data_IF_969154449310
#
_entry.id   IF_969154449310
#
_cell.length_a   1.000
_cell.length_b   1.000
_cell.length_c   1.000
_cell.angle_alpha   90.00
_cell.angle_beta   90.00
_cell.angle_gamma   90.00
#
_symmetry.space_group_name_H-M   'P 1'
#
loop_
_entity.id
_entity.type
_entity.pdbx_description
1 polymer ?
#
# COMPACT_ATOMS: atom_id res chain seq x y z
N UNK A 1 13.42 -18.67 2.47
CA UNK A 1 12.52 -18.15 1.65
C UNK A 1 12.97 -16.51 1.75
N UNK A 2 13.92 -16.46 0.75
CA UNK A 2 14.25 -15.13 0.80
C UNK A 2 13.51 -13.89 -0.49
N UNK A 3 12.75 -13.25 0.41
CA UNK A 3 12.40 -11.89 0.14
C UNK A 3 13.09 -10.93 -0.28
N UNK A 4 13.89 -10.56 -1.34
CA UNK A 4 14.62 -9.03 -1.71
C UNK A 4 13.54 -7.61 -0.70
N UNK A 5 14.16 -7.52 0.47
CA UNK A 5 13.59 -5.90 0.88
C UNK A 5 14.32 -5.16 0.63
N UNK A 6 13.75 -4.03 -0.39
CA UNK A 6 14.75 -3.16 -0.63
C UNK A 6 14.30 -1.27 -0.07
N UNK A 7 15.05 -0.51 1.04
CA UNK A 7 14.19 0.49 1.23
C UNK A 7 15.01 2.45 0.92
N UNK A 8 14.28 2.43 -0.88
CA UNK A 8 14.74 3.63 -1.61
C UNK A 8 14.50 4.85 -0.54
N UNK A 9 15.06 5.76 -0.51
CA UNK A 9 15.09 6.98 0.19
C UNK A 9 15.02 7.67 -1.45
N UNK A 10 15.21 7.71 -2.42
CA UNK A 10 14.70 8.25 -3.81
C UNK A 10 14.51 7.07 -4.59
N UNK A 11 13.23 7.01 -5.32
CA UNK A 11 12.81 6.49 -6.77
C UNK A 11 13.47 6.44 -8.19
N UNK A 12 14.58 7.39 -8.21
CA UNK A 12 15.70 7.22 -9.42
C UNK A 12 16.43 6.58 -9.44
N UNK A 13 16.90 6.03 -8.42
CA UNK A 13 17.80 4.83 -7.69
C UNK A 13 17.42 3.69 -8.26
N UNK A 14 15.99 3.72 -8.90
CA UNK A 14 15.45 2.19 -9.25
C UNK A 14 15.80 1.51 -10.48
N UNK A 15 16.98 2.46 -10.99
CA UNK A 15 17.26 1.72 -12.63
C UNK A 15 18.02 0.00 -12.48
N UNK A 16 18.92 -0.03 -11.16
CA UNK A 16 18.95 -1.36 -11.13
C UNK A 16 18.11 -2.44 -10.93
N UNK A 17 16.69 -2.24 -10.64
CA UNK A 17 15.60 -3.06 -10.70
C UNK A 17 15.18 -3.42 -12.22
N UNK A 18 15.45 -2.40 -12.66
CA UNK A 18 14.95 -2.64 -14.56
C UNK A 18 16.30 -3.65 -15.09
N UNK A 19 17.44 -2.79 -14.36
CA UNK A 19 18.58 -4.01 -15.41
C UNK A 19 18.66 -5.82 -14.59
N UNK A 20 18.25 -5.46 -13.54
CA UNK A 20 18.46 -7.03 -12.82
C UNK A 20 17.14 -8.26 -12.98
N UNK A 21 15.71 -7.59 -13.47
CA UNK A 21 15.32 -7.74 -13.34
C UNK A 21 14.09 -7.33 -14.95
N UNK A 22 14.63 -7.74 -15.84
CA UNK A 22 14.26 -7.14 -17.16
C UNK A 22 12.90 -7.83 -17.33
N UNK A 23 11.58 -6.78 -18.19
CA UNK A 23 10.46 -6.80 -18.68
C UNK A 23 10.44 -8.37 -19.91
N UNK A 24 9.89 -8.79 -19.79
CA UNK A 24 9.54 -10.06 -20.33
C UNK A 24 8.89 -9.58 -22.10
N UNK A 25 8.70 -10.31 -23.16
CA UNK A 25 8.71 -9.96 -24.11
C UNK A 25 6.47 -9.66 -24.13
N UNK A 26 6.34 -8.44 -24.73
CA UNK A 26 4.87 -8.27 -24.86
C UNK A 26 4.38 -8.99 -25.93
N UNK A 27 3.01 -9.67 -25.84
CA UNK A 27 1.82 -10.00 -27.22
C UNK A 27 0.96 -9.37 -27.22
N UNK A 28 0.80 -9.40 -28.44
CA UNK A 28 -1.10 -8.33 -28.98
C UNK A 28 -1.83 -8.43 -27.55
N UNK A 29 -2.40 -9.23 -26.75
CA UNK A 29 -3.25 -8.89 -25.89
C UNK A 29 -2.29 -8.62 -24.07
N UNK A 30 -1.46 -8.89 -24.54
CA UNK A 30 -0.40 -8.63 -23.31
C UNK A 30 1.16 -7.32 -22.97
N UNK A 31 0.75 -6.26 -22.53
CA UNK A 31 1.78 -5.48 -22.19
C UNK A 31 2.26 -5.27 -20.93
N UNK A 32 3.76 -6.10 -20.68
CA UNK A 32 4.59 -5.91 -19.49
C UNK A 32 4.34 -4.65 -19.04
N UNK A 33 4.66 -4.39 -17.48
CA UNK A 33 4.67 -2.81 -17.08
C UNK A 33 6.40 -2.96 -16.28
N UNK A 34 7.28 -2.96 -16.84
CA UNK A 34 8.54 -2.71 -15.99
C UNK A 34 8.30 -2.34 -14.12
N UNK A 35 8.78 -2.64 -13.74
CA UNK A 35 8.43 -2.54 -11.81
C UNK A 35 9.07 -1.16 -11.65
N UNK A 36 10.31 -0.85 -12.17
CA UNK A 36 10.75 0.39 -11.27
C UNK A 36 10.17 1.61 -12.48
N UNK A 37 9.78 1.60 -13.77
CA UNK A 37 8.96 2.62 -14.75
C UNK A 37 7.49 2.85 -13.94
N UNK A 38 7.04 1.58 -13.25
CA UNK A 38 5.77 1.90 -12.85
C UNK A 38 5.14 2.41 -11.14
N UNK A 39 7.10 1.99 -10.65
CA UNK A 39 6.71 2.83 -9.31
C UNK A 39 7.55 4.48 -9.49
N UNK A 40 8.10 4.82 -10.29
CA UNK A 40 8.53 6.17 -10.87
C UNK A 40 7.58 6.70 -11.14
N UNK A 41 6.37 6.01 -12.23
CA UNK A 41 5.27 6.56 -12.87
C UNK A 41 4.07 6.66 -11.88
N UNK A 42 3.83 6.03 -10.95
CA UNK A 42 3.34 6.50 -9.50
C UNK A 42 3.53 7.58 -8.70
N UNK A 43 5.16 7.73 -8.07
CA UNK A 43 5.79 8.68 -7.50
C UNK A 43 5.07 9.96 -7.77
N UNK A 44 5.63 10.34 -9.23
CA UNK A 44 6.03 11.43 -9.77
C UNK A 44 4.38 11.80 -10.23
N UNK A 45 3.33 10.81 -9.86
CA UNK A 45 1.94 11.42 -10.57
C UNK A 45 0.96 11.56 -8.98
N UNK A 46 1.88 11.64 -7.71
CA UNK A 46 1.11 11.74 -6.74
C UNK A 46 1.83 13.18 -6.11
N UNK A 47 1.30 14.21 -5.65
CA UNK A 47 0.77 15.33 -5.69
C UNK A 47 1.58 15.54 -3.87
N UNK A 48 2.67 14.54 -3.45
CA UNK A 48 2.86 14.94 -2.05
C UNK A 48 4.48 14.51 -2.37
N UNK A 49 5.29 15.44 -1.07
CA UNK A 49 6.65 14.93 -0.75
C UNK A 49 6.92 13.40 -0.17
N UNK A 50 7.32 12.90 -1.17
CA UNK A 50 7.96 11.30 -1.10
C UNK A 50 9.34 11.61 0.35
N UNK A 51 8.59 10.02 1.09
CA UNK A 51 9.63 10.30 2.24
C UNK A 51 10.72 9.30 2.15
N UNK A 52 10.02 7.98 1.83
CA UNK A 52 10.98 6.59 1.08
C UNK A 52 9.85 5.73 0.91
N UNK A 53 10.74 4.62 0.40
CA UNK A 53 9.64 2.97 -0.05
C UNK A 53 10.25 2.35 0.16
N UNK A 54 9.47 1.22 0.35
CA UNK A 54 10.13 -0.44 0.83
C UNK A 54 9.63 -1.25 -0.67
N UNK A 55 10.52 -1.92 -1.23
CA UNK A 55 10.24 -2.54 -2.16
C UNK A 55 10.28 -4.11 -2.12
N UNK A 56 9.56 -5.06 -2.39
CA UNK A 56 9.77 -6.48 -1.87
C UNK A 56 9.25 -6.86 -3.27
N UNK A 57 10.10 -7.82 -3.33
CA UNK A 57 10.41 -8.87 -4.91
C UNK A 57 9.76 -10.67 -4.02
N UNK A 58 9.78 -11.30 -5.00
CA UNK A 58 9.78 -12.60 -5.46
C UNK A 58 11.29 -13.37 -5.53
N UNK A 59 11.23 -14.78 -5.41
CA UNK A 59 12.56 -15.18 -5.46
C UNK A 59 12.57 -14.49 -7.18
N UNK A 60 11.87 -14.51 -8.14
CA UNK A 60 12.28 -14.70 -9.61
C UNK A 60 12.79 -13.33 -9.63
N UNK A 61 11.89 -12.59 -8.96
CA UNK A 61 11.47 -10.82 -9.39
C UNK A 61 10.33 -10.67 -10.61
N UNK A 62 9.75 -11.83 -10.31
CA UNK A 62 8.29 -11.54 -11.29
C UNK A 62 7.24 -10.75 -10.49
N UNK A 63 7.16 -10.70 -9.37
CA UNK A 63 6.09 -10.04 -8.45
C UNK A 63 6.61 -9.28 -7.72
N UNK A 64 6.10 -7.79 -7.67
CA UNK A 64 6.56 -6.95 -7.30
C UNK A 64 5.65 -6.31 -6.53
N UNK A 65 5.94 -6.12 -4.71
CA UNK A 65 5.16 -5.40 -4.01
C UNK A 65 6.00 -4.15 -4.21
N UNK A 66 5.28 -2.61 -3.80
CA UNK A 66 6.10 -1.48 -3.17
C UNK A 66 4.94 -0.85 -2.20
N UNK A 67 5.57 0.11 -1.40
CA UNK A 67 5.25 0.83 -0.30
C UNK A 67 5.70 1.90 -0.11
N UNK A 68 5.63 2.76 -0.95
CA UNK A 68 5.65 4.23 -1.12
C UNK A 68 4.84 5.21 0.06
N UNK A 69 5.88 5.74 0.90
CA UNK A 69 5.42 7.01 1.69
C UNK A 69 5.71 8.25 1.33
N UNK A 70 4.38 8.79 1.91
CA UNK A 70 4.56 10.61 1.52
C UNK A 70 4.07 11.41 2.69
N UNK A 71 4.82 12.82 3.16
CA UNK A 71 4.23 13.54 4.17
C UNK A 71 2.92 13.90 3.63
N UNK A 72 2.34 14.24 5.19
CA UNK A 72 1.18 14.77 5.65
C UNK A 72 1.00 16.29 6.09
N UNK A 73 1.40 17.23 5.30
CA UNK A 73 0.96 18.62 5.81
C UNK A 73 -0.03 18.84 7.48
N UNK A 74 1.39 18.84 8.57
CA UNK A 74 0.77 19.51 9.58
C UNK A 74 0.55 18.29 10.74
N UNK A 75 0.41 17.03 9.95
CA UNK A 75 0.71 15.78 10.46
C UNK A 75 1.80 14.82 10.44
N UNK A 76 3.24 15.64 11.29
CA UNK A 76 3.93 14.34 11.74
C UNK A 76 4.30 13.61 11.48
N UNK A 77 3.36 12.88 12.56
CA UNK A 77 3.48 11.62 12.87
C UNK A 77 2.37 10.29 12.04
N UNK A 78 2.31 10.85 10.92
CA UNK A 78 0.98 10.05 10.12
C UNK A 78 1.96 10.32 8.50
N UNK A 79 2.04 9.32 8.26
CA UNK A 79 2.66 9.21 6.42
C UNK A 79 1.39 8.49 5.72
N UNK A 80 1.17 9.10 4.48
CA UNK A 80 0.41 8.49 3.47
C UNK A 80 1.21 8.09 2.78
N UNK A 81 0.25 6.40 2.55
CA UNK A 81 1.13 5.67 1.59
C UNK A 81 0.54 5.61 0.20
N UNK A 82 1.22 4.71 -0.21
CA UNK A 82 0.61 3.91 -1.66
C UNK A 82 1.10 2.97 -1.94
N UNK A 83 0.97 1.75 -1.91
CA UNK A 83 0.99 0.49 -2.15
C UNK A 83 0.94 0.41 -3.68
N UNK A 84 1.92 -0.46 -4.55
CA UNK A 84 1.76 -1.13 -5.70
C UNK A 84 2.37 -2.40 -6.20
N UNK A 85 0.95 -3.01 -6.58
CA UNK A 85 1.40 -4.75 -6.83
C UNK A 85 1.71 -4.53 -8.50
N UNK A 86 2.32 -5.37 -9.11
CA UNK A 86 2.68 -5.90 -10.12
C UNK A 86 3.19 -7.04 -10.19
N UNK A 87 3.13 -7.92 -11.77
CA UNK A 87 3.70 -9.07 -12.34
C UNK A 87 3.43 -9.14 -13.22
N UNK A 88 5.31 -9.72 -13.70
CA UNK A 88 5.53 -9.98 -15.39
C UNK A 88 5.40 -11.57 -15.63
N UNK A 89 4.58 -12.03 -14.96
CA UNK A 89 4.00 -13.53 -15.37
C UNK A 89 2.22 -13.83 -14.92
N UNK A 90 1.63 -12.48 -14.49
CA UNK A 90 0.15 -12.61 -15.31
C UNK A 90 -0.59 -13.00 -13.89
N UNK A 91 0.04 -13.40 -12.85
CA UNK A 91 -0.43 -13.75 -11.70
C UNK A 91 -1.11 -13.01 -10.70
N UNK A 92 -0.98 -11.82 -11.30
CA UNK A 92 -1.10 -10.23 -10.51
C UNK A 92 -1.57 -9.23 -11.19
N UNK A 93 -2.41 -8.70 -11.62
CA UNK A 93 -3.15 -7.58 -12.32
C UNK A 93 -1.92 -6.65 -11.57
N UNK A 94 -1.83 -5.21 -12.37
CA UNK A 94 -1.60 -3.60 -11.38
C UNK A 94 -2.21 -3.77 -10.24
N UNK A 95 -1.86 -3.27 -9.45
CA UNK A 95 -2.24 -2.94 -8.26
C UNK A 95 -2.19 -1.65 -7.59
N UNK A 96 -2.86 -1.03 -7.42
CA UNK A 96 -2.84 0.26 -6.40
C UNK A 96 -3.48 0.35 -5.25
N UNK A 97 -3.03 0.23 -3.94
CA UNK A 97 -3.52 1.00 -2.79
C UNK A 97 -3.29 1.89 -2.37
N UNK A 98 -4.18 2.76 -1.67
CA UNK A 98 -3.67 4.39 -0.78
C UNK A 98 -4.71 4.12 0.18
N UNK A 99 -4.12 5.11 1.47
CA UNK A 99 -4.83 5.33 2.46
C UNK A 99 -3.38 5.80 3.43
N UNK A 100 -4.15 6.04 4.93
CA UNK A 100 -3.49 6.18 6.21
C UNK A 100 -3.18 4.96 6.48
N UNK A 101 -3.54 3.62 5.99
CA UNK A 101 -3.89 2.48 6.86
C UNK A 101 -3.44 1.43 5.44
N UNK A 102 -2.23 0.88 5.35
CA UNK A 102 -2.24 0.28 3.81
C UNK A 102 -1.32 -1.36 4.26
N UNK A 103 -1.73 -2.26 3.83
CA UNK A 103 -1.53 -3.32 4.28
C UNK A 103 -0.62 -3.98 3.32
N UNK A 104 0.51 -4.59 3.13
CA UNK A 104 1.00 -5.51 2.20
C UNK A 104 1.26 -6.37 2.77
N UNK A 105 0.63 -7.93 2.27
CA UNK A 105 0.63 -9.44 3.04
C UNK A 105 1.87 -10.39 2.10
N UNK A 106 2.62 -11.13 2.58
CA UNK A 106 3.62 -12.10 2.03
C UNK A 106 3.16 -13.12 0.94
N UNK A 107 2.13 -13.20 0.12
CA UNK A 107 1.24 -13.39 -0.54
C UNK A 107 1.26 -12.05 -1.69
N UNK A 108 1.83 -10.85 -1.51
CA UNK A 108 1.61 -10.05 -2.09
C UNK A 108 0.41 -9.29 -2.90
N UNK A 109 -0.11 -9.82 -1.51
CA UNK A 109 -1.74 -8.54 -1.71
C UNK A 109 -1.43 -7.23 -1.28
N UNK A 110 -2.30 -6.45 -1.82
CA UNK A 110 -2.11 -5.52 -1.11
C UNK A 110 -3.42 -4.40 -0.74
N UNK A 111 -4.03 -3.63 0.40
CA UNK A 111 -5.11 -3.23 0.57
C UNK A 111 -5.01 -2.10 1.24
N UNK A 112 -5.99 -0.82 1.05
CA UNK A 112 -6.03 0.20 1.41
C UNK A 112 -7.30 0.61 1.46
N UNK A 113 -7.62 1.89 1.88
CA UNK A 113 -8.90 2.84 1.64
C UNK A 113 -9.20 2.69 0.27
N UNK A 114 -8.32 3.02 -0.85
CA UNK A 114 -8.26 3.14 -2.08
C UNK A 114 -7.94 1.48 -2.25
N UNK A 115 -8.55 0.80 -3.35
CA UNK A 115 -7.89 -0.20 -4.31
C UNK A 115 -8.60 0.08 -5.70
N UNK A 116 -7.34 0.04 -6.20
CA UNK A 116 -7.65 -0.42 -7.72
C UNK A 116 -6.59 -0.85 -8.39
N UNK A 117 -6.87 -2.12 -9.66
CA UNK A 117 -6.89 -3.33 -10.35
C UNK A 117 -7.13 -2.87 -11.33
N UNK A 118 -5.83 -3.43 -12.50
CA UNK A 118 -5.64 -3.28 -13.91
C UNK A 118 -4.84 -4.28 -14.63
N UNK A 119 -5.51 -4.95 -15.88
CA UNK A 119 -4.67 -5.83 -16.12
C UNK A 119 -3.85 -5.44 -17.24
N UNK A 120 -2.54 -6.10 -17.26
CA UNK A 120 -1.52 -6.17 -18.09
C UNK A 120 -2.41 -6.13 -19.81
N UNK A 121 -2.65 -5.16 -20.21
CA UNK A 121 -3.51 -4.62 -21.65
C UNK A 121 -2.80 -3.72 -22.61
N UNK A 122 -2.62 -3.57 -23.57
CA UNK A 122 -1.82 -2.39 -24.10
C UNK A 122 -2.55 -1.17 -23.64
N UNK A 123 -3.68 -1.03 -23.37
CA UNK A 123 -4.33 -0.22 -22.56
C UNK A 123 -4.55 0.19 -21.49
N UNK A 124 -3.61 -0.15 -20.68
CA UNK A 124 -3.10 -0.09 -18.93
C UNK A 124 -3.63 0.77 -18.41
N UNK A 125 -2.72 2.14 -18.85
CA UNK A 125 -2.11 3.22 -18.49
C UNK A 125 -3.26 4.16 -18.38
N UNK A 126 -4.25 4.28 -19.64
CA UNK A 126 -5.85 4.55 -19.68
C UNK A 126 -6.02 3.60 -18.01
N UNK A 127 -5.77 3.21 -17.24
CA UNK A 127 -6.59 2.98 -16.35
C UNK A 127 -5.76 3.39 -14.87
N UNK A 128 -4.20 3.42 -14.95
CA UNK A 128 -3.42 3.47 -14.06
C UNK A 128 -3.77 5.37 -13.90
N UNK A 129 -3.55 5.96 -14.98
CA UNK A 129 -3.38 7.35 -14.67
C UNK A 129 -4.93 7.81 -14.01
N UNK A 130 -6.01 7.20 -14.53
CA UNK A 130 -7.18 7.86 -13.16
C UNK A 130 -7.29 7.73 -12.23
N UNK A 131 -6.68 6.39 -11.96
CA UNK A 131 -6.25 5.89 -10.67
C UNK A 131 -5.45 6.88 -9.61
N UNK A 132 -4.73 7.41 -9.98
CA UNK A 132 -3.17 7.87 -9.69
C UNK A 132 -4.19 9.44 -9.26
N UNK A 133 -4.74 9.81 -10.23
CA UNK A 133 -5.84 11.66 -10.28
C UNK A 133 -7.13 10.58 -8.58
N UNK A 134 -7.29 9.82 -8.69
CA UNK A 134 -8.24 9.67 -7.72
C UNK A 134 -7.84 9.36 -6.85
N UNK A 135 -6.45 8.92 -6.55
CA UNK A 135 -5.66 8.68 -5.27
C UNK A 135 -5.08 10.62 -4.55
N UNK A 136 -4.99 11.31 -5.60
CA UNK A 136 -4.55 13.04 -5.24
C UNK A 136 -6.18 13.75 -5.00
N UNK A 137 -7.31 13.29 -5.55
CA UNK A 137 -8.43 13.91 -5.33
C UNK A 137 -8.98 13.10 -4.02
N UNK A 138 -8.49 12.18 -3.42
CA UNK A 138 -8.99 11.36 -2.17
C UNK A 138 -8.24 11.60 -0.67
N UNK A 139 -7.06 12.03 -1.05
CA UNK A 139 -5.79 12.26 -0.31
C UNK A 139 -6.28 12.95 1.21
N UNK A 140 -6.64 14.26 0.85
CA UNK A 140 -7.43 15.10 2.03
C UNK A 140 -8.17 14.62 3.02
N UNK A 141 -9.32 14.07 2.22
CA UNK A 141 -10.52 13.29 3.02
C UNK A 141 -10.19 12.27 4.10
N UNK A 142 -9.20 11.41 3.23
CA UNK A 142 -8.49 10.45 4.07
C UNK A 142 -7.76 10.73 5.59
N UNK A 143 -6.51 12.06 5.18
CA UNK A 143 -6.05 12.85 5.95
C UNK A 143 -6.95 13.09 7.50
N UNK A 144 -8.14 14.08 6.85
CA UNK A 144 -8.80 14.77 7.38
C UNK A 144 -9.65 13.40 8.80
N UNK A 145 -10.03 12.36 8.18
CA UNK A 145 -10.24 11.57 9.02
C UNK A 145 -9.58 10.87 9.99
N UNK A 146 -8.40 10.31 9.30
CA UNK A 146 -7.63 10.09 9.94
C UNK A 146 -6.95 10.62 11.12
N UNK A 147 -6.76 11.91 11.24
CA UNK A 147 -7.11 12.91 12.09
C UNK A 147 -8.01 12.92 13.07
N UNK A 148 -9.57 12.88 12.69
CA UNK A 148 -10.13 13.00 14.06
C UNK A 148 -10.08 11.79 14.59
N UNK A 149 -10.09 10.88 13.76
CA UNK A 149 -10.22 9.09 14.49
C UNK A 149 -8.63 9.38 15.14
N UNK A 150 -7.84 9.57 15.18
CA UNK A 150 -6.54 9.87 15.85
C UNK A 150 -6.80 10.69 17.58
N UNK A 151 -7.40 11.65 17.01
CA UNK A 151 -8.08 12.76 18.41
C UNK A 151 -8.75 11.67 19.23
N UNK A 152 -10.13 11.08 18.49
CA UNK A 152 -11.34 10.46 19.30
C UNK A 152 -10.40 9.28 20.40
N UNK A 153 -9.38 8.32 19.34
CA UNK A 153 -8.79 7.69 20.31
C UNK A 153 -7.96 7.97 21.27
N UNK A 154 -7.25 8.98 21.09
CA UNK A 154 -6.20 10.09 22.12
C UNK A 154 -6.97 10.29 22.99
N UNK A 155 -8.48 10.65 23.29
CA UNK A 155 -8.88 10.91 23.82
C UNK A 155 -9.75 9.53 24.78
N UNK A 156 -10.05 8.60 24.59
CA UNK A 156 -10.03 7.40 25.16
C UNK A 156 -9.23 7.02 26.13
N UNK A 157 -9.55 7.77 27.82
CA UNK A 157 -8.71 7.12 28.87
C UNK A 157 -9.10 5.56 28.96
N UNK A 158 -7.94 5.07 29.09
CA UNK A 158 -7.85 3.42 28.99
C UNK A 158 -6.98 3.40 29.94
N UNK A 159 -7.35 2.84 30.92
CA UNK A 159 -7.37 2.22 32.40
C UNK A 159 -7.57 1.32 32.29
N UNK A 160 -7.03 0.28 33.60
CA UNK A 160 -6.67 -0.90 33.86
C UNK A 160 -8.54 -1.45 33.99
N UNK A 161 -9.05 -0.91 35.01
CA UNK A 161 -11.00 -0.75 34.87
C UNK A 161 -11.38 -0.66 33.98
N UNK A 162 -11.52 0.04 33.01
CA UNK A 162 -11.98 0.56 32.06
C UNK A 162 -12.23 -0.34 30.86
N UNK A 163 -10.37 -0.71 31.36
CA UNK A 163 -10.36 -2.09 29.97
C UNK A 163 -10.73 -3.45 30.07
N UNK A 164 -10.87 -3.38 31.97
CA UNK A 164 -11.24 -4.86 31.76
C UNK A 164 -12.93 -4.69 31.90
N UNK A 165 -13.56 -3.56 31.94
CA UNK A 165 -14.95 -3.36 31.61
C UNK A 165 -15.67 -3.26 30.59
N UNK A 166 -15.11 -3.42 29.19
CA UNK A 166 -15.00 -3.34 27.96
C UNK A 166 -15.25 -5.07 27.46
N UNK A 167 -13.56 -5.59 28.11
CA UNK A 167 -13.50 -6.73 28.01
C UNK A 167 -14.59 -8.10 28.14
N UNK A 168 -15.45 -7.41 29.40
CA UNK A 168 -16.81 -7.84 30.22
C UNK A 168 -17.86 -7.85 29.10
N UNK A 169 -17.84 -6.69 28.82
CA UNK A 169 -18.98 -6.28 27.71
C UNK A 169 -18.90 -7.41 26.40
N UNK A 170 -17.56 -7.09 25.76
CA UNK A 170 -17.49 -7.43 24.60
C UNK A 170 -17.80 -8.88 24.48
N UNK A 171 -17.14 -9.88 25.94
CA UNK A 171 -17.34 -10.86 26.14
C UNK A 171 -18.80 -11.51 26.33
N UNK A 172 -19.24 -10.62 26.94
CA UNK A 172 -20.84 -11.24 27.54
C UNK A 172 -21.87 -11.04 26.39
N UNK A 173 -21.23 -10.04 25.35
CA UNK A 173 -22.23 -9.86 23.93
C UNK A 173 -21.77 -11.05 22.95
N UNK A 174 -20.91 -11.72 23.57
CA UNK A 174 -20.25 -12.72 22.68
C UNK A 174 -19.14 -12.56 21.21
N UNK A 175 -19.27 -11.10 21.61
CA UNK A 175 -17.94 -10.76 20.33
C UNK A 175 -16.59 -11.02 20.26
N UNK A 176 -16.07 -11.09 21.80
CA UNK A 176 -14.56 -12.04 21.73
C UNK A 176 -15.01 -13.46 22.67
N UNK A 177 -14.18 -14.39 22.68
CA UNK A 177 -14.41 -15.59 23.57
C UNK A 177 -13.63 -15.65 24.36
N UNK A 178 -13.58 -16.54 25.22
CA UNK A 178 -12.05 -17.00 25.91
C UNK A 178 -10.88 -17.68 25.43
N UNK A 179 -11.19 -17.93 23.68
CA UNK A 179 -9.96 -18.24 23.62
C UNK A 179 -8.83 -17.08 22.90
N UNK A 180 -9.84 -16.17 23.01
CA UNK A 180 -8.51 -14.50 22.80
C UNK A 180 -8.62 -13.98 23.42
N UNK A 181 -8.79 -14.43 24.95
CA UNK A 181 -8.55 -13.37 26.45
C UNK A 181 -7.12 -14.61 26.89
N UNK A 182 -6.94 -15.83 26.89
CA UNK A 182 -5.74 -16.91 27.68
C UNK A 182 -4.85 -17.03 26.06
N UNK A 183 -4.19 -15.92 25.99
CA UNK A 183 -2.54 -15.97 25.07
C UNK A 183 -1.91 -15.18 25.37
#
# INVERSE_FOLDING_TARGET
>A
MNQLEIRPDNVDNLHWLAMKYPEPRGTKTYYPINHAHLIKRVTDGIDREFVNGEVQLDRTGDKMVAKLRYKIPNLPEFLYTVAIGNSYNKVMPVKLASGLSVMACLNMQVHGDINYFRKHTPKVWDGIIPAIAKINDQVDDDIERGYYDAQYMKSIKLNNKNAWKILGVLAGQHIITNKVMCT
#
